data_IF_761793834096
#
_entry.id   IF_761793834096
#
_cell.length_a   1.000
_cell.length_b   1.000
_cell.length_c   1.000
_cell.angle_alpha   90.00
_cell.angle_beta   90.00
_cell.angle_gamma   90.00
#
_symmetry.space_group_name_H-M   'P 1'
#
loop_
_entity.id
_entity.type
_entity.pdbx_description
1 polymer ?
#
# COMPACT_ATOMS: atom_id res chain seq x y z
N UNK A 1 -4.14 7.70 10.65
CA UNK A 1 -2.81 6.43 9.99
C UNK A 1 -3.22 6.49 8.58
N UNK A 2 -3.88 5.68 7.59
CA UNK A 2 -3.77 5.37 6.76
C UNK A 2 -3.61 6.90 5.64
N UNK A 3 -4.43 8.10 6.21
CA UNK A 3 -4.12 9.21 5.47
C UNK A 3 -2.34 9.44 5.54
N UNK A 4 -1.89 9.26 6.44
CA UNK A 4 -0.74 10.00 7.33
C UNK A 4 0.54 8.79 6.23
N UNK A 5 -0.32 7.93 6.87
CA UNK A 5 0.96 6.57 6.03
C UNK A 5 0.74 6.88 4.11
N UNK A 6 -0.39 7.10 3.59
CA UNK A 6 -0.44 7.30 2.16
C UNK A 6 0.72 8.35 1.34
N UNK A 7 0.21 9.75 2.16
CA UNK A 7 1.31 10.70 2.49
C UNK A 7 2.76 10.33 2.50
N UNK A 8 3.02 9.68 3.59
CA UNK A 8 4.42 9.15 3.57
C UNK A 8 5.11 8.33 2.40
N UNK A 9 3.61 7.57 2.02
CA UNK A 9 4.75 6.95 0.76
C UNK A 9 5.14 7.56 -0.53
N UNK A 10 4.35 8.32 -0.31
CA UNK A 10 4.63 9.40 -2.18
C UNK A 10 6.02 10.27 -1.78
N UNK A 11 5.86 10.78 -0.61
CA UNK A 11 6.50 11.81 0.14
C UNK A 11 8.02 11.12 -0.47
N UNK A 12 8.42 9.36 0.31
CA UNK A 12 9.57 8.72 0.22
C UNK A 12 9.58 8.08 -1.31
N UNK A 13 8.62 8.12 -1.99
CA UNK A 13 8.93 7.87 -3.77
C UNK A 13 9.08 9.61 -4.42
N UNK A 14 9.06 10.39 -3.62
CA UNK A 14 8.95 11.54 -4.70
C UNK A 14 10.70 11.83 -5.10
N UNK A 15 11.57 12.02 -3.97
CA UNK A 15 13.21 12.25 -4.15
C UNK A 15 13.72 11.56 -5.32
N UNK A 16 13.30 10.55 -5.58
CA UNK A 16 13.85 9.21 -6.23
C UNK A 16 13.87 9.42 -7.78
N UNK A 17 14.56 9.69 -8.66
CA UNK A 17 14.48 9.99 -10.08
C UNK A 17 13.99 8.85 -11.01
N UNK A 18 13.02 8.98 -11.49
CA UNK A 18 12.11 7.92 -12.24
C UNK A 18 11.64 7.11 -11.48
N UNK A 19 10.30 7.05 -11.78
CA UNK A 19 8.72 5.51 -11.34
C UNK A 19 9.58 4.76 -12.15
N UNK A 20 11.28 3.99 -11.82
CA UNK A 20 11.30 2.51 -12.36
C UNK A 20 10.26 1.68 -11.24
N UNK A 21 9.74 1.41 -11.48
CA UNK A 21 8.61 0.68 -11.29
C UNK A 21 9.37 -0.59 -10.34
N UNK A 22 10.41 -1.07 -11.24
CA UNK A 22 11.01 -2.31 -10.99
C UNK A 22 12.41 -2.53 -10.20
N UNK A 23 12.50 -0.86 -9.72
CA UNK A 23 13.82 -0.59 -9.32
C UNK A 23 12.71 -0.47 -7.39
N UNK A 24 12.51 -1.82 -6.54
CA UNK A 24 13.19 -2.25 -5.84
C UNK A 24 13.03 -1.09 -4.29
N UNK A 25 12.59 0.29 -4.36
CA UNK A 25 13.19 1.12 -3.19
C UNK A 25 12.49 1.10 -2.01
N UNK A 26 13.23 0.51 -1.12
CA UNK A 26 13.16 0.35 0.49
C UNK A 26 12.24 1.23 1.37
N UNK A 27 12.64 2.42 1.17
CA UNK A 27 11.80 3.34 1.33
C UNK A 27 10.47 4.00 1.86
N UNK A 28 10.17 3.78 0.56
CA UNK A 28 8.36 3.78 0.19
C UNK A 28 7.76 1.85 0.44
N UNK A 29 8.30 0.98 0.83
CA UNK A 29 8.00 -0.34 1.23
C UNK A 29 8.17 -0.46 2.48
N UNK A 30 9.01 0.77 3.25
CA UNK A 30 9.26 0.21 4.87
C UNK A 30 7.54 1.03 5.16
N UNK A 31 7.43 2.11 4.58
CA UNK A 31 6.40 2.88 4.75
C UNK A 31 4.80 2.41 4.93
N UNK A 32 4.84 2.06 3.64
CA UNK A 32 3.95 0.89 3.23
C UNK A 32 3.32 -0.12 4.33
N UNK A 33 4.25 -0.88 4.56
CA UNK A 33 4.39 -2.03 5.71
C UNK A 33 4.40 -1.23 6.83
N UNK A 34 4.92 -0.36 7.65
CA UNK A 34 4.63 0.44 9.06
C UNK A 34 3.39 0.80 8.64
N UNK A 35 2.84 1.27 7.92
CA UNK A 35 1.44 1.55 7.92
C UNK A 35 0.37 0.92 8.11
N UNK A 36 0.28 0.08 7.35
CA UNK A 36 0.18 -1.51 7.52
C UNK A 36 0.10 -1.97 8.73
N UNK A 37 0.93 -2.50 9.15
CA UNK A 37 1.23 -2.90 10.52
C UNK A 37 0.40 -2.33 11.51
N UNK A 38 0.61 -0.16 12.17
CA UNK A 38 0.01 0.13 12.73
C UNK A 38 -1.85 0.42 12.40
N UNK A 39 -1.57 0.08 11.45
CA UNK A 39 -3.16 0.52 10.97
C UNK A 39 -3.94 -0.78 11.24
N UNK A 40 -3.40 -2.12 10.99
CA UNK A 40 -3.95 -3.16 11.69
C UNK A 40 -3.55 -3.12 13.09
N UNK A 41 -2.51 -3.41 13.54
CA UNK A 41 -2.78 -3.17 15.12
C UNK A 41 -3.59 -2.45 15.66
N UNK A 42 -4.08 -1.38 15.28
CA UNK A 42 -5.26 -0.26 15.91
C UNK A 42 -6.56 -0.54 15.83
N UNK A 43 -6.31 -1.71 14.18
CA UNK A 43 -7.85 -2.32 13.86
C UNK A 43 -8.23 -3.22 14.68
N UNK A 44 -7.32 -4.21 15.28
CA UNK A 44 -7.33 -5.41 15.87
C UNK A 44 -7.93 -5.01 17.30
N UNK A 45 -6.98 -3.69 17.67
CA UNK A 45 -7.31 -3.66 18.99
C UNK A 45 -8.65 -2.67 19.08
N UNK A 46 -9.52 -2.32 18.00
CA UNK A 46 -10.89 -2.09 18.61
C UNK A 46 -12.26 -2.83 17.77
N UNK A 47 -11.32 -4.19 17.22
CA UNK A 47 -12.45 -4.45 16.61
C UNK A 47 -13.42 -5.64 17.48
N UNK A 48 -14.34 -5.63 17.65
CA UNK A 48 -15.14 -6.95 18.49
C UNK A 48 -15.75 -7.76 17.85
N UNK A 49 -15.57 -7.24 16.30
CA UNK A 49 -16.59 -8.48 15.01
C UNK A 49 -15.79 -8.49 14.13
N UNK A 50 -14.57 -9.06 13.19
CA UNK A 50 -14.17 -9.05 11.92
C UNK A 50 -15.40 -9.66 11.39
N UNK A 51 -15.94 -9.13 10.05
CA UNK A 51 -16.99 -8.90 9.02
C UNK A 51 -16.26 -9.51 7.84
N UNK A 52 -16.44 -10.93 7.21
CA UNK A 52 -15.93 -11.17 6.19
C UNK A 52 -16.66 -11.35 5.11
N UNK A 53 -16.45 -10.60 3.90
CA UNK A 53 -17.27 -10.62 2.71
C UNK A 53 -16.90 -11.00 1.79
N UNK A 54 -17.41 -11.31 0.74
CA UNK A 54 -16.89 -11.65 -1.09
C UNK A 54 -15.54 -11.18 -1.11
N UNK A 55 -15.30 -9.69 -0.88
CA UNK A 55 -14.34 -9.34 -1.11
C UNK A 55 -12.96 -9.40 -0.54
N UNK A 56 -12.86 -10.09 0.87
CA UNK A 56 -12.17 -10.85 1.12
C UNK A 56 -12.00 -12.20 1.31
N UNK A 57 -13.00 -12.70 0.44
CA UNK A 57 -12.42 -14.33 -0.21
C UNK A 57 -11.63 -14.25 -1.20
N UNK A 58 -12.24 -13.27 -2.32
CA UNK A 58 -11.55 -12.96 -3.26
C UNK A 58 -10.15 -12.40 -2.68
N UNK A 59 -9.59 -11.47 -2.20
CA UNK A 59 -8.34 -10.75 -1.64
C UNK A 59 -7.04 -12.54 -1.07
N UNK A 60 -8.11 -13.00 -0.10
CA UNK A 60 -7.64 -14.09 0.56
C UNK A 60 -7.45 -15.52 -0.69
N UNK A 61 -7.94 -15.75 -1.43
CA UNK A 61 -7.55 -16.56 -2.92
C UNK A 61 -6.53 -16.08 -3.89
N UNK A 62 -6.27 -14.25 -3.69
CA UNK A 62 -5.52 -13.99 -4.67
C UNK A 62 -4.07 -14.38 -3.55
N UNK A 63 -3.76 -14.02 -2.45
CA UNK A 63 -3.03 -14.32 -1.35
C UNK A 63 -2.24 -15.84 -1.21
N UNK A 64 -3.61 -17.03 -1.52
CA UNK A 64 -2.90 -17.89 -1.31
C UNK A 64 -2.43 -18.38 -2.75
N UNK A 65 -2.76 -17.66 -3.72
CA UNK A 65 -2.23 -18.21 -4.99
C UNK A 65 -1.04 -17.56 -5.27
N UNK A 66 -0.62 -15.80 -4.53
CA UNK A 66 0.65 -15.56 -4.88
C UNK A 66 1.61 -16.24 -3.90
N UNK A 67 1.25 -16.37 -2.65
CA UNK A 67 1.83 -17.72 -2.17
C UNK A 67 2.45 -18.90 -2.83
N UNK A 68 1.62 -19.27 -3.00
CA UNK A 68 1.87 -20.79 -3.84
C UNK A 68 2.57 -20.49 -5.16
N UNK A 69 2.22 -19.42 -6.05
CA UNK A 69 3.18 -18.96 -7.15
C UNK A 69 4.99 -18.94 -6.40
N UNK A 70 5.32 -18.41 -5.49
CA UNK A 70 6.25 -17.67 -4.79
C UNK A 70 7.22 -19.02 -4.70
N UNK A 71 6.59 -19.78 -4.19
CA UNK A 71 7.54 -21.54 -3.90
C UNK A 71 7.71 -21.27 -5.22
N UNK A 72 6.91 -21.40 -6.32
CA UNK A 72 8.06 -21.57 -7.81
C UNK A 72 8.94 -20.92 -8.26
N UNK A 73 9.11 -19.39 -7.60
CA UNK A 73 10.18 -18.46 -7.99
C UNK A 73 11.41 -18.85 -8.32
N UNK A 74 11.73 -18.80 -9.27
CA UNK A 74 13.31 -18.95 -9.53
C UNK A 74 13.95 -17.55 -9.13
N UNK A 75 13.22 -16.82 -8.54
CA UNK A 75 14.38 -15.77 -7.60
C UNK A 75 13.09 -15.29 -6.27
N UNK A 76 14.04 -16.08 -5.15
CA UNK A 76 12.61 -16.15 -4.12
C UNK A 76 13.23 -14.63 -3.36
N UNK A 77 13.99 -13.49 -3.33
CA UNK A 77 14.05 -12.16 -3.36
C UNK A 77 12.90 -11.48 -3.53
N UNK A 78 13.04 -11.61 -5.16
CA UNK A 78 11.28 -11.36 -5.78
C UNK A 78 10.44 -11.41 -4.89
N UNK A 79 9.82 -12.88 -5.09
CA UNK A 79 9.01 -13.93 -4.24
C UNK A 79 8.70 -13.25 -2.99
N UNK A 80 9.51 -13.38 -1.98
CA UNK A 80 9.07 -12.80 -0.89
C UNK A 80 8.48 -11.53 -0.90
N UNK A 81 9.14 -10.59 -1.34
CA UNK A 81 8.78 -8.97 -1.41
C UNK A 81 7.48 -8.98 -2.32
N UNK A 82 7.34 -9.36 -3.44
CA UNK A 82 6.00 -9.61 -4.19
C UNK A 82 4.51 -10.04 -2.59
N UNK A 83 5.10 -11.11 -2.47
CA UNK A 83 4.25 -11.80 -1.34
C UNK A 83 4.39 -10.64 -0.22
N UNK A 84 5.23 -10.39 0.58
CA UNK A 84 4.83 -8.98 1.58
C UNK A 84 4.52 -7.78 0.98
N UNK A 85 4.23 -7.36 0.47
CA UNK A 85 3.58 -6.21 -0.50
C UNK A 85 2.17 -6.08 -0.65
N UNK A 86 1.79 -7.89 -1.20
CA UNK A 86 0.60 -7.86 -1.61
C UNK A 86 -0.30 -8.24 0.01
N UNK A 87 0.36 -8.85 0.82
CA UNK A 87 -0.17 -8.76 2.50
C UNK A 87 -0.44 -7.49 3.32
N UNK A 88 0.29 -6.55 2.96
CA UNK A 88 0.58 -5.19 3.19
C UNK A 88 -0.56 -4.45 2.88
N UNK A 89 -0.80 -4.60 1.23
CA UNK A 89 -1.97 -4.21 0.45
C UNK A 89 -3.19 -4.45 1.34
N UNK A 90 -3.50 -6.35 1.03
CA UNK A 90 -4.62 -6.21 2.02
C UNK A 90 -4.94 -5.70 3.41
N UNK A 91 -3.59 -5.38 4.29
CA UNK A 91 -4.11 -4.78 5.71
C UNK A 91 -4.39 -3.50 5.21
N UNK A 92 -3.78 -3.09 4.97
CA UNK A 92 -4.48 -1.88 3.84
C UNK A 92 -6.21 -1.54 3.93
N UNK A 93 -6.17 -2.56 2.69
CA UNK A 93 -7.74 -2.98 2.31
C UNK A 93 -8.74 -3.30 3.32
N UNK A 94 -8.47 -3.69 4.36
CA UNK A 94 -9.15 -4.11 5.92
C UNK A 94 -9.74 -3.02 6.44
N UNK A 95 -8.19 -2.13 6.47
CA UNK A 95 -8.50 -1.33 7.50
C UNK A 95 -9.12 -0.15 6.73
N UNK A 96 -8.85 0.05 5.60
CA UNK A 96 -9.78 1.22 4.67
C UNK A 96 -10.93 1.26 4.80
N UNK A 97 -11.50 -0.38 4.45
CA UNK A 97 -12.91 -1.01 4.42
C UNK A 97 -13.37 -0.88 6.16
N UNK A 98 -12.77 -0.86 7.14
CA UNK A 98 -13.59 -0.41 8.42
C UNK A 98 -13.61 0.67 8.77
N UNK A 99 -12.46 1.73 8.25
CA UNK A 99 -12.86 3.45 7.88
C UNK A 99 -14.02 3.94 7.48
N UNK A 100 -14.06 2.96 6.26
CA UNK A 100 -15.24 3.11 5.36
C UNK A 100 -16.67 3.07 6.37
N UNK A 101 -16.58 1.90 6.90
CA UNK A 101 -17.87 1.21 7.55
C UNK A 101 -18.04 2.06 8.54
N UNK A 102 -17.14 2.97 9.18
CA UNK A 102 -17.02 3.86 10.46
C UNK A 102 -17.61 5.32 9.83
N UNK A 103 -18.23 5.74 8.69
CA UNK A 103 -18.77 6.88 7.81
C UNK A 103 -17.67 8.03 7.10
N UNK A 104 -15.82 7.45 7.58
CA UNK A 104 -15.05 8.71 7.10
C UNK A 104 -14.36 7.95 5.74
N UNK A 105 -15.03 7.01 5.08
CA UNK A 105 -14.41 6.85 3.59
C UNK A 105 -14.52 7.69 2.80
N UNK A 106 -15.30 8.81 2.52
CA UNK A 106 -14.87 9.74 1.61
C UNK A 106 -13.07 11.09 2.20
N UNK A 107 -13.42 11.47 3.59
CA UNK A 107 -12.32 12.11 3.69
C UNK A 107 -11.00 11.04 3.45
N UNK A 108 -10.82 9.68 3.85
CA UNK A 108 -10.20 8.92 3.56
C UNK A 108 -9.79 8.86 2.08
N UNK A 109 -10.47 8.59 0.58
CA UNK A 109 -10.40 8.79 -0.46
C UNK A 109 -9.77 9.87 -0.87
N UNK A 110 -10.57 11.16 -0.49
CA UNK A 110 -10.23 12.35 -0.49
C UNK A 110 -8.33 12.85 -0.56
N UNK A 111 -8.00 12.39 1.12
CA UNK A 111 -6.49 12.42 1.15
C UNK A 111 -5.43 11.41 0.67
N UNK A 112 -6.08 10.42 0.19
CA UNK A 112 -5.31 9.57 -0.43
C UNK A 112 -4.87 9.86 -2.09
N UNK A 113 -6.54 10.70 -2.37
CA UNK A 113 -6.58 11.00 -4.42
C UNK A 113 -5.70 12.19 -4.04
N UNK A 114 -5.69 13.22 -3.47
CA UNK A 114 -5.07 14.39 -2.93
C UNK A 114 -3.39 13.85 -3.43
N UNK A 115 -2.65 12.85 -2.36
CA UNK A 115 -1.71 11.97 -2.05
C UNK A 115 -1.02 11.55 -3.93
N UNK A 116 -2.24 11.13 -4.96
CA UNK A 116 -2.02 10.40 -5.63
C UNK A 116 -1.77 11.16 -6.84
N UNK A 117 -2.31 12.55 -6.89
CA UNK A 117 -2.30 14.07 -8.20
C UNK A 117 -0.33 14.28 -7.47
N UNK A 118 -0.33 14.38 -6.53
CA UNK A 118 1.18 14.83 -5.72
C UNK A 118 1.99 14.02 -6.66
N UNK A 119 2.07 12.72 -6.60
CA UNK A 119 2.53 11.36 -6.55
C UNK A 119 3.38 11.51 -8.56
N UNK A 120 1.72 11.91 -8.93
CA UNK A 120 1.53 12.00 -10.30
C UNK A 120 2.54 13.01 -11.04
N UNK A 121 1.53 14.39 -10.56
CA UNK A 121 2.74 15.66 -10.73
C UNK A 121 4.16 15.65 -10.35
N UNK A 122 4.34 14.89 -9.46
CA UNK A 122 6.05 15.28 -9.55
C UNK A 122 6.62 13.89 -10.59
N UNK A 123 6.22 12.87 -10.62
CA UNK A 123 6.08 11.75 -11.77
C UNK A 123 6.08 12.83 -13.36
N UNK A 124 5.26 13.40 -13.37
CA UNK A 124 5.52 14.08 -14.90
C UNK A 124 6.26 15.34 -14.69
N UNK A 125 6.62 15.77 -13.88
CA UNK A 125 7.62 17.00 -13.77
C UNK A 125 9.10 16.17 -13.75
N UNK A 126 9.45 14.83 -13.56
CA UNK A 126 10.52 14.35 -13.70
C UNK A 126 10.74 13.38 -14.93
N UNK A 127 9.39 13.24 -15.73
CA UNK A 127 9.57 12.53 -16.82
C UNK A 127 9.83 13.95 -18.19
N UNK A 128 9.45 15.14 -17.66
CA UNK A 128 10.04 16.21 -18.16
C UNK A 128 11.23 16.70 -18.29
N UNK A 129 12.23 16.32 -17.62
CA UNK A 129 13.56 16.50 -17.55
C UNK A 129 13.91 17.17 -16.10
N UNK A 130 12.66 18.07 -15.76
CA UNK A 130 13.24 19.16 -14.95
C UNK A 130 13.59 17.82 -13.92
N UNK A 131 14.76 18.98 -13.15
CA UNK A 131 15.76 18.10 -12.05
C UNK A 131 14.71 18.80 -10.71
N UNK A 132 13.97 18.19 -9.92
CA UNK A 132 14.14 18.79 -8.34
C UNK A 132 15.23 18.10 -7.89
N UNK A 133 15.93 18.80 -7.50
CA UNK A 133 16.94 19.16 -6.20
C UNK A 133 16.36 19.21 -5.35
#
# INVERSE_FOLDING_TARGET
MLQAGGIAVVLAAAPYKMFELDRFFVPKEIALHITALLASLALLAGARRLSIGRADQMLAIFLALGVGSALFSTNPWLAQRAVGLSLSGAACFWCARAVARAGYGRELAGALAAAAIVGALTALVQAYGLRTE
#
